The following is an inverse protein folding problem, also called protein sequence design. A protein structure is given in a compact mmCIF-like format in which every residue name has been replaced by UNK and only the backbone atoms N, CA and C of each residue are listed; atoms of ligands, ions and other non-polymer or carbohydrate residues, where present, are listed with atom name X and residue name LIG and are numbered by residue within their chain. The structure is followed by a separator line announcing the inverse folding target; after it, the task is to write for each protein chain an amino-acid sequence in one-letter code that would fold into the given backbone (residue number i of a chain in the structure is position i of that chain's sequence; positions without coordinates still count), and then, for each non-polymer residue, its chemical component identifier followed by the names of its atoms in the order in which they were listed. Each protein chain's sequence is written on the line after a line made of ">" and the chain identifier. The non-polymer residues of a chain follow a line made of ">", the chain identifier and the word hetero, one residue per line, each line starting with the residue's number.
data_IF_304245368321
#
_entry.id   IF_304245368321
#
_cell.length_a   1.000
_cell.length_b   1.000
_cell.length_c   1.000
_cell.angle_alpha   90.00
_cell.angle_beta   90.00
_cell.angle_gamma   90.00
#
_symmetry.space_group_name_H-M   'P 1'
#
loop_
_entity.id
_entity.type
_entity.pdbx_description
1 polymer ?
#
# COMPACT_ATOMS: atom_id res chain seq x y z
N UNK A 1 -18.68 -16.80 -7.47
CA UNK A 1 -17.75 -16.47 -7.66
C UNK A 1 -17.22 -14.52 -7.59
N UNK A 2 -18.06 -13.87 -7.96
CA UNK A 2 -17.08 -12.30 -7.84
C UNK A 2 -17.41 -12.15 -6.46
N UNK A 3 -18.34 -12.46 -5.56
CA UNK A 3 -18.32 -12.35 -3.58
C UNK A 3 -16.97 -12.50 -3.13
N UNK A 4 -16.31 -13.33 -3.06
CA UNK A 4 -15.28 -14.22 -3.14
C UNK A 4 -13.90 -13.64 -2.81
N UNK A 5 -13.96 -12.47 -4.66
CA UNK A 5 -12.73 -11.73 -4.49
C UNK A 5 -13.00 -10.71 -4.01
N UNK A 6 -13.76 -9.91 -3.81
CA UNK A 6 -14.03 -8.66 -2.78
C UNK A 6 -13.89 -8.72 -1.44
N UNK A 7 -14.41 -10.02 -1.01
CA UNK A 7 -14.35 -10.56 0.59
C UNK A 7 -12.93 -10.02 1.05
N UNK A 8 -12.38 -8.90 2.06
CA UNK A 8 -11.24 -8.81 2.75
C UNK A 8 -11.10 -9.61 4.06
N UNK A 9 -10.82 -10.52 4.19
CA UNK A 9 -10.61 -11.13 5.66
C UNK A 9 -10.24 -10.80 6.75
N UNK A 10 -9.37 -9.20 6.44
CA UNK A 10 -9.18 -8.37 7.48
C UNK A 10 -10.37 -6.99 8.13
N UNK A 11 -11.02 -6.61 6.89
CA UNK A 11 -12.17 -6.20 7.22
C UNK A 11 -13.73 -7.36 8.02
N UNK A 12 -13.59 -8.08 7.38
CA UNK A 12 -14.93 -8.76 7.65
C UNK A 12 -15.91 -8.50 6.94
N UNK A 13 -15.77 -7.94 5.38
CA UNK A 13 -16.99 -7.18 4.68
C UNK A 13 -16.19 -7.07 3.17
N UNK A 14 -17.62 -6.88 2.09
CA UNK A 14 -16.57 -6.89 0.82
C UNK A 14 -16.06 -5.35 0.34
N UNK A 15 -14.73 -5.13 0.25
CA UNK A 15 -14.54 -4.22 0.03
C UNK A 15 -13.79 -4.16 -1.25
N UNK A 16 -13.59 -2.25 -1.75
CA UNK A 16 -12.44 -2.09 -2.65
C UNK A 16 -11.82 -1.18 -1.96
N UNK A 17 -9.90 -1.00 -2.94
CA UNK A 17 -8.87 -0.76 -2.13
C UNK A 17 -8.43 0.05 -3.14
N UNK A 18 -7.79 1.02 -3.07
CA UNK A 18 -6.53 1.80 -4.09
C UNK A 18 -5.84 1.64 -3.27
N UNK A 19 -4.55 1.99 -3.86
CA UNK A 19 -3.39 2.44 -3.40
C UNK A 19 -3.13 4.02 -3.52
N UNK A 20 -2.26 5.06 -2.77
CA UNK A 20 -2.40 6.30 -2.59
C UNK A 20 -0.89 6.82 -2.59
N UNK A 21 -0.81 7.96 -2.97
CA UNK A 21 0.68 8.67 -2.97
C UNK A 21 0.09 9.81 -2.81
N UNK A 22 0.31 10.73 -1.02
CA UNK A 22 0.49 11.68 -1.11
C UNK A 22 1.51 12.20 -0.65
N UNK A 23 1.96 13.92 -0.86
CA UNK A 23 2.76 14.52 -0.29
C UNK A 23 2.44 15.01 1.04
N UNK A 24 3.23 14.61 1.82
CA UNK A 24 3.12 14.78 3.24
C UNK A 24 2.96 16.54 3.51
N UNK A 25 4.09 16.83 2.36
CA UNK A 25 4.40 18.66 2.51
C UNK A 25 3.34 19.75 2.29
N UNK A 26 2.91 19.31 1.03
CA UNK A 26 1.76 19.98 0.09
C UNK A 26 0.51 19.71 0.68
N UNK A 27 0.42 18.49 1.65
CA UNK A 27 -1.24 17.55 1.96
C UNK A 27 -1.83 17.27 0.68
N UNK A 28 -1.36 16.89 -0.73
CA UNK A 28 -2.40 16.72 -1.91
C UNK A 28 -1.86 14.95 -2.23
N UNK A 29 -2.88 14.49 -2.63
CA UNK A 29 -2.56 13.43 -3.42
C UNK A 29 -1.89 13.57 -4.63
N UNK A 30 -0.95 12.82 -4.80
CA UNK A 30 -0.22 12.95 -5.96
C UNK A 30 -0.36 11.69 -7.06
N UNK A 31 -1.06 10.81 -6.44
CA UNK A 31 -1.71 9.15 -7.08
C UNK A 31 -2.68 8.66 -6.60
N UNK A 32 -3.82 8.31 -7.11
CA UNK A 32 -4.32 7.59 -7.07
C UNK A 32 -4.59 6.09 -7.66
N UNK A 33 -4.20 4.96 -7.30
CA UNK A 33 -4.69 3.66 -8.38
C UNK A 33 -6.18 3.37 -9.01
N UNK A 34 -6.06 2.91 -10.11
CA UNK A 34 -7.86 2.13 -10.03
C UNK A 34 -8.01 1.47 -9.17
N UNK A 35 -9.45 0.89 -9.16
CA UNK A 35 -10.02 0.19 -7.42
C UNK A 35 -9.68 -1.49 -7.95
N UNK A 36 -9.20 -1.65 -7.16
CA UNK A 36 -8.99 -2.95 -6.97
C UNK A 36 -9.68 -3.61 -5.81
N UNK A 37 -9.70 -5.08 -5.99
CA UNK A 37 -11.25 -6.09 -5.06
C UNK A 37 -10.06 -6.10 -3.98
N UNK A 38 -10.69 -5.79 -2.65
CA UNK A 38 -10.31 -5.82 -1.49
C UNK A 38 -9.38 -7.26 -0.48
N UNK A 39 -9.50 -8.30 -1.35
CA UNK A 39 -8.81 -9.15 -1.35
C UNK A 39 -7.18 -9.45 -1.65
N UNK A 40 -7.22 -8.18 -2.72
CA UNK A 40 -5.78 -8.01 -3.43
C UNK A 40 -4.68 -7.50 -1.90
N UNK A 41 -3.70 -8.06 -2.08
CA UNK A 41 -2.39 -7.61 -0.65
C UNK A 41 -1.95 -6.00 -1.14
N UNK A 42 -2.28 -4.89 -0.54
CA UNK A 42 -1.66 -3.63 -0.93
C UNK A 42 -0.28 -3.85 -1.66
N UNK A 43 0.90 -4.42 -1.29
CA UNK A 43 2.05 -4.74 -1.81
C UNK A 43 1.40 -4.80 -2.90
N UNK A 44 1.33 -5.71 -3.57
CA UNK A 44 0.52 -6.42 -5.23
C UNK A 44 0.24 -5.45 -5.63
N UNK A 45 -0.85 -4.66 -5.09
CA UNK A 45 -1.24 -3.92 -6.47
C UNK A 45 -0.21 -2.60 -6.45
N UNK A 46 0.32 -2.29 -5.43
CA UNK A 46 1.74 -1.21 -5.64
C UNK A 46 2.84 -2.07 -6.66
N UNK A 47 3.35 -3.29 -6.59
CA UNK A 47 3.74 -3.56 -7.80
C UNK A 47 3.45 -3.86 -9.14
N UNK A 48 2.14 -3.91 -9.14
CA UNK A 48 1.59 -3.56 -10.80
C UNK A 48 1.31 -2.55 -11.17
N UNK A 49 1.17 -1.49 -10.48
CA UNK A 49 1.06 -0.14 -10.81
C UNK A 49 2.14 0.09 -11.47
N UNK A 50 3.47 -0.24 -11.22
CA UNK A 50 4.94 0.28 -11.65
C UNK A 50 4.80 1.45 -11.23
N UNK A 51 4.38 1.92 -10.27
CA UNK A 51 5.14 3.81 -10.30
C UNK A 51 5.87 4.18 -10.07
N UNK A 52 6.57 5.20 -10.45
CA UNK A 52 7.50 5.70 -10.74
C UNK A 52 7.41 7.00 -9.94
N UNK A 53 8.74 6.67 -9.19
CA UNK A 53 8.85 8.02 -8.17
C UNK A 53 10.06 9.10 -8.95
N UNK A 54 10.05 9.99 -8.07
CA UNK A 54 11.16 11.00 -8.62
C UNK A 54 12.75 10.01 -7.72
N UNK A 55 13.65 10.24 -8.60
CA UNK A 55 15.06 9.90 -7.51
C UNK A 55 15.39 10.54 -6.24
N UNK A 56 14.94 11.44 -6.02
CA UNK A 56 15.26 12.18 -4.73
C UNK A 56 14.11 11.50 -4.07
N UNK A 57 12.98 11.34 -4.03
CA UNK A 57 11.83 11.38 -3.27
C UNK A 57 12.71 10.41 -1.82
N UNK A 58 11.88 10.55 -0.94
CA UNK A 58 11.82 10.08 0.59
C UNK A 58 10.67 9.28 0.62
N UNK A 59 9.91 8.20 0.74
CA UNK A 59 8.95 7.47 0.36
C UNK A 59 9.02 6.83 1.86
N UNK A 60 7.64 7.38 2.35
CA UNK A 60 7.09 6.70 4.03
C UNK A 60 6.01 5.42 3.68
N UNK A 61 6.20 4.44 4.03
CA UNK A 61 5.37 3.14 3.49
C UNK A 61 5.11 2.40 5.07
N UNK A 62 3.36 1.94 4.99
CA UNK A 62 3.28 1.46 6.44
C UNK A 62 3.81 0.07 5.86
N UNK A 63 3.72 -1.34 6.92
CA UNK A 63 3.62 -2.75 7.07
C UNK A 63 2.98 -3.53 5.87
N UNK A 64 2.15 -2.42 5.31
CA UNK A 64 1.32 -3.54 4.68
C UNK A 64 2.31 -3.26 3.41
N UNK A 65 3.01 -2.22 2.91
CA UNK A 65 3.88 -2.72 1.72
C UNK A 65 5.05 -3.20 2.01
N UNK A 66 5.52 -4.24 3.46
CA UNK A 66 6.88 -4.62 3.41
C UNK A 66 7.17 -5.26 1.93
N UNK A 67 8.68 -5.04 1.62
CA UNK A 67 8.95 -5.52 0.46
C UNK A 67 9.17 -4.43 -0.65
N UNK A 68 7.80 -3.97 -0.71
CA UNK A 68 7.91 -2.91 -1.59
C UNK A 68 9.01 -2.22 -1.78
N UNK A 69 9.99 -2.26 -2.45
CA UNK A 69 11.30 -1.63 -2.94
C UNK A 69 11.39 -0.87 -4.48
N UNK A 70 10.99 0.67 -4.29
CA UNK A 70 11.08 1.59 -5.97
C UNK A 70 12.34 2.10 -5.55
N UNK A 71 12.31 2.70 -6.51
CA UNK A 71 14.08 3.44 -7.28
C UNK A 71 13.86 4.24 -6.56
N UNK A 72 13.69 4.79 -5.48
CA UNK A 72 14.17 6.23 -4.59
C UNK A 72 15.38 6.30 -4.25
N UNK A 73 15.56 7.48 -3.01
CA UNK A 73 16.81 8.05 -2.28
C UNK A 73 16.24 7.38 -1.09
N UNK A 74 15.08 7.18 -0.58
CA UNK A 74 15.43 6.89 0.61
C UNK A 74 13.66 5.89 1.25
N UNK A 75 13.76 4.97 1.61
CA UNK A 75 12.34 4.86 2.37
C UNK A 75 12.47 4.41 3.90
N UNK A 76 11.22 4.74 4.30
CA UNK A 76 11.07 4.69 5.77
C UNK A 76 9.77 3.90 5.75
N UNK A 77 10.01 2.77 6.67
CA UNK A 77 9.00 1.87 7.08
C UNK A 77 8.73 1.61 8.42
N UNK A 78 7.84 1.34 9.35
CA UNK A 78 7.64 1.10 10.68
C UNK A 78 8.21 -0.13 11.33
N UNK A 79 9.10 -0.66 11.73
CA UNK A 79 8.91 -1.90 12.26
C UNK A 79 7.88 -2.72 13.25
N UNK A 80 7.40 -3.68 12.49
CA UNK A 80 5.91 -4.12 13.24
C UNK A 80 6.97 -4.90 14.77
N UNK A 81 6.03 -4.14 15.98
CA UNK A 81 6.54 -5.02 17.50
C UNK A 81 5.74 -5.95 17.06
N UNK A 82 6.53 -7.04 17.34
CA UNK A 82 6.60 -8.19 18.13
C UNK A 82 5.27 -8.65 19.53
N UNK A 83 4.10 -8.71 18.92
CA UNK A 83 3.09 -8.94 19.72
C UNK A 83 3.60 -10.20 20.57
N UNK A 84 4.08 -10.24 22.08
CA UNK A 84 4.41 -11.43 22.94
C UNK A 84 3.18 -12.34 22.71
N UNK A 85 3.30 -13.52 22.58
CA UNK A 85 2.76 -14.36 23.08
C UNK A 85 2.32 -14.90 24.41
N UNK A 86 1.21 -14.59 24.55
CA UNK A 86 0.83 -14.94 26.01
C UNK A 86 0.50 -16.15 25.81
#
# INVERSE_FOLDING_TARGET
>A
EKQALYYSGKKKAHSDKNVIIANTRSRRVGYLSPTYTGKTHDKKVADREQIVYPKRAILRKDTAFQAYEPRVQQTHQPKKNRVGKS
#
